data_IF_623063600792
#
_entry.id   IF_623063600792
#
_cell.length_a   1.000
_cell.length_b   1.000
_cell.length_c   1.000
_cell.angle_alpha   90.00
_cell.angle_beta   90.00
_cell.angle_gamma   90.00
#
_symmetry.space_group_name_H-M   'P 1'
#
loop_
_entity.id
_entity.type
_entity.pdbx_description
1 polymer ?
#
# COMPACT_ATOMS: atom_id res chain seq x y z
N UNK A 1 -35.83 -88.42 21.47
CA UNK A 1 -34.81 -88.71 22.21
C UNK A 1 -34.00 -87.89 22.35
N UNK A 2 -33.61 -87.25 23.46
CA UNK A 2 -32.26 -85.75 23.48
C UNK A 2 -31.43 -85.45 22.64
N UNK A 3 -31.21 -84.14 22.33
CA UNK A 3 -29.70 -83.74 21.63
C UNK A 3 -29.63 -81.93 21.87
N UNK A 4 -29.32 -81.83 22.99
CA UNK A 4 -28.47 -80.51 23.21
C UNK A 4 -28.13 -79.03 22.55
N UNK A 5 -28.30 -77.80 23.18
CA UNK A 5 -27.83 -77.28 23.01
C UNK A 5 -26.80 -76.25 23.32
N UNK A 6 -26.26 -75.76 22.35
CA UNK A 6 -25.01 -74.60 22.77
C UNK A 6 -25.70 -73.26 21.85
N UNK A 7 -24.82 -72.14 22.27
CA UNK A 7 -25.39 -70.84 21.66
C UNK A 7 -24.45 -69.75 20.84
N UNK A 8 -24.50 -69.52 19.55
CA UNK A 8 -23.56 -68.67 19.52
C UNK A 8 -23.96 -67.14 19.19
N UNK A 9 -23.53 -66.12 20.22
CA UNK A 9 -23.41 -64.44 19.91
C UNK A 9 -23.81 -64.03 18.84
N UNK A 10 -24.77 -63.04 18.80
CA UNK A 10 -24.95 -61.78 18.05
C UNK A 10 -23.90 -60.82 18.05
N UNK A 11 -23.97 -60.37 16.88
CA UNK A 11 -24.01 -59.03 16.30
C UNK A 11 -23.24 -58.32 14.74
N UNK A 12 -24.10 -57.23 14.46
CA UNK A 12 -23.77 -57.12 13.04
C UNK A 12 -22.16 -56.06 12.58
N UNK A 13 -21.81 -57.07 11.17
CA UNK A 13 -20.68 -56.10 10.90
C UNK A 13 -20.98 -55.26 9.83
N UNK A 14 -21.29 -53.80 10.19
CA UNK A 14 -20.78 -52.51 9.45
C UNK A 14 -19.55 -51.87 10.21
N UNK A 15 -18.16 -51.83 9.03
CA UNK A 15 -17.90 -50.19 9.42
C UNK A 15 -18.06 -50.20 8.15
N UNK A 16 -18.41 -48.62 7.89
CA UNK A 16 -17.85 -46.84 7.96
C UNK A 16 -16.60 -46.40 7.19
N UNK A 17 -17.00 -45.71 6.48
CA UNK A 17 -16.41 -44.78 5.50
C UNK A 17 -15.67 -44.04 6.39
N UNK A 18 -14.78 -43.73 5.99
CA UNK A 18 -13.83 -42.77 6.50
C UNK A 18 -12.97 -42.07 5.08
N UNK A 19 -12.65 -40.87 4.88
CA UNK A 19 -12.14 -40.42 3.89
C UNK A 19 -10.56 -40.35 3.65
N UNK A 20 -9.77 -40.51 3.20
CA UNK A 20 -8.27 -40.37 3.12
C UNK A 20 -8.05 -39.27 2.95
N UNK A 21 -7.62 -38.46 4.44
CA UNK A 21 -7.08 -37.51 4.32
C UNK A 21 -5.37 -37.89 4.22
N UNK A 22 -4.99 -37.17 3.33
CA UNK A 22 -3.33 -37.14 2.47
C UNK A 22 -2.84 -36.30 3.50
N UNK A 23 -2.17 -36.44 4.69
CA UNK A 23 -1.85 -35.99 5.25
C UNK A 23 -0.44 -36.21 4.68
N UNK A 24 0.32 -35.24 4.48
CA UNK A 24 1.80 -35.52 4.29
C UNK A 24 2.73 -35.73 5.33
N UNK A 25 4.07 -36.37 5.31
CA UNK A 25 4.05 -37.24 6.58
C UNK A 25 5.19 -35.60 7.10
N UNK A 26 5.13 -35.15 8.37
CA UNK A 26 5.86 -34.44 8.89
C UNK A 26 7.26 -34.16 8.88
N UNK A 27 7.38 -35.65 8.97
CA UNK A 27 9.20 -36.08 8.76
C UNK A 27 9.60 -35.50 6.90
N UNK A 28 8.83 -35.45 6.35
CA UNK A 28 9.18 -35.00 4.87
C UNK A 28 9.41 -33.24 4.89
N UNK A 29 8.45 -32.53 5.61
CA UNK A 29 8.35 -31.05 6.21
C UNK A 29 9.80 -30.64 6.46
N UNK A 30 10.44 -31.70 7.55
CA UNK A 30 11.52 -31.85 8.43
C UNK A 30 12.48 -31.37 7.42
N UNK A 31 12.98 -32.54 6.62
CA UNK A 31 13.88 -32.83 5.38
C UNK A 31 14.16 -31.88 4.53
N UNK A 32 13.28 -30.58 4.75
CA UNK A 32 13.54 -29.66 3.56
C UNK A 32 14.08 -28.24 4.11
N UNK A 33 13.73 -28.13 5.46
CA UNK A 33 14.20 -26.83 6.43
C UNK A 33 15.38 -26.39 5.78
N UNK A 34 16.51 -27.05 6.38
CA UNK A 34 18.05 -26.67 5.91
C UNK A 34 18.50 -26.65 4.52
N UNK A 35 17.58 -26.70 3.21
CA UNK A 35 17.30 -26.41 2.36
C UNK A 35 16.81 -24.95 2.10
N UNK A 36 15.47 -24.40 2.83
CA UNK A 36 15.03 -23.29 3.16
C UNK A 36 15.76 -22.43 3.81
N UNK A 37 16.22 -23.03 4.11
CA UNK A 37 17.46 -22.00 5.89
C UNK A 37 18.57 -21.43 4.57
N UNK A 38 19.22 -22.53 3.95
CA UNK A 38 20.00 -22.09 2.67
C UNK A 38 19.37 -20.92 2.12
N UNK A 39 18.58 -21.26 1.50
CA UNK A 39 17.77 -20.25 0.22
C UNK A 39 17.48 -18.83 1.34
N UNK A 40 17.22 -18.75 2.20
CA UNK A 40 16.65 -17.51 3.06
C UNK A 40 18.42 -17.36 3.15
N UNK A 41 18.89 -17.48 4.06
CA UNK A 41 20.23 -17.28 3.95
C UNK A 41 21.35 -16.62 2.65
N UNK A 42 21.36 -17.43 1.63
CA UNK A 42 21.38 -17.38 0.24
C UNK A 42 20.89 -15.61 -0.54
N UNK A 43 19.34 -15.65 -0.27
CA UNK A 43 19.17 -14.50 -0.62
C UNK A 43 18.67 -13.62 0.45
N UNK A 44 19.23 -13.81 1.29
CA UNK A 44 19.07 -13.16 2.65
C UNK A 44 18.40 -11.62 1.91
N UNK A 45 19.46 -10.72 1.04
CA UNK A 45 18.98 -9.64 0.56
C UNK A 45 18.09 -9.24 0.09
N UNK A 46 17.67 -10.34 -0.62
CA UNK A 46 16.10 -9.90 -1.67
C UNK A 46 15.17 -10.62 -0.67
N UNK A 47 15.49 -11.48 0.72
CA UNK A 47 13.99 -11.85 1.09
C UNK A 47 13.72 -10.29 1.93
N UNK A 48 14.72 -9.58 2.49
CA UNK A 48 15.48 -7.80 3.31
C UNK A 48 14.32 -7.50 2.70
N UNK A 49 14.46 -7.12 1.21
CA UNK A 49 14.02 -6.00 0.58
C UNK A 49 12.25 -6.44 0.13
N UNK A 50 12.23 -7.99 -0.36
CA UNK A 50 10.72 -8.21 0.04
C UNK A 50 10.08 -8.13 1.21
N UNK A 51 10.45 -8.59 2.58
CA UNK A 51 9.92 -8.96 3.71
C UNK A 51 9.61 -7.00 4.10
N UNK A 52 10.93 -6.21 3.49
CA UNK A 52 10.17 -4.59 4.18
C UNK A 52 9.65 -3.94 3.09
N UNK A 53 9.93 -4.65 1.66
CA UNK A 53 8.30 -4.02 0.46
C UNK A 53 7.23 -4.37 0.92
N UNK A 54 7.22 -5.60 1.13
CA UNK A 54 6.18 -6.40 0.26
C UNK A 54 5.04 -6.71 1.63
N UNK A 55 5.91 -7.83 2.72
CA UNK A 55 4.84 -7.67 3.57
C UNK A 55 4.85 -6.70 5.35
N UNK A 56 5.63 -5.98 5.57
CA UNK A 56 5.51 -5.22 6.50
C UNK A 56 4.71 -4.23 6.01
N UNK A 57 4.84 -3.11 4.92
CA UNK A 57 3.71 -2.77 4.22
C UNK A 57 2.43 -3.24 3.87
N UNK A 58 2.34 -4.23 3.27
CA UNK A 58 0.71 -5.33 3.34
C UNK A 58 0.56 -5.31 4.85
N UNK A 59 1.36 -5.21 6.07
CA UNK A 59 0.70 -5.75 7.13
C UNK A 59 0.05 -4.53 7.43
N UNK A 60 1.13 -3.52 7.48
CA UNK A 60 0.70 -2.05 8.23
C UNK A 60 -0.50 -1.65 7.74
N UNK A 61 -1.05 -1.64 6.54
CA UNK A 61 -2.33 -0.94 5.56
C UNK A 61 -3.64 -2.20 5.77
N UNK A 62 -3.06 -3.08 6.15
CA UNK A 62 -4.33 -4.45 6.82
C UNK A 62 -4.45 -4.23 8.38
N UNK A 63 -3.69 -3.29 9.35
CA UNK A 63 -3.92 -3.50 10.38
C UNK A 63 -4.30 -2.25 10.69
N UNK A 64 -3.57 -1.18 10.16
CA UNK A 64 -4.46 0.36 10.34
C UNK A 64 -6.02 0.62 9.46
N UNK A 65 -6.21 0.03 8.96
CA UNK A 65 -7.30 -0.22 7.70
C UNK A 65 -7.35 1.57 6.91
N UNK A 66 -6.58 1.97 7.01
CA UNK A 66 -6.28 3.33 6.17
C UNK A 66 -4.87 3.26 5.36
N UNK A 67 -5.18 3.93 4.28
CA UNK A 67 -4.25 3.74 3.35
C UNK A 67 -3.13 4.88 3.53
N UNK A 68 -2.04 4.21 3.10
CA UNK A 68 -0.89 5.47 3.47
C UNK A 68 -1.36 6.95 3.36
N UNK A 69 -1.65 7.08 1.63
CA UNK A 69 -2.13 8.48 1.26
C UNK A 69 -2.43 9.05 2.31
N UNK A 70 -3.75 8.39 2.93
CA UNK A 70 -5.04 9.08 3.74
C UNK A 70 -3.92 9.22 5.46
N UNK A 71 -3.05 8.64 5.52
CA UNK A 71 -2.28 8.68 6.58
C UNK A 71 -1.64 10.14 6.95
N UNK A 72 -0.81 10.08 5.36
CA UNK A 72 0.04 11.38 5.34
C UNK A 72 -1.00 12.47 5.46
N UNK A 73 -2.37 12.51 4.45
CA UNK A 73 -2.89 13.50 4.47
C UNK A 73 -3.83 14.34 6.21
N UNK A 74 -3.87 13.25 6.82
CA UNK A 74 -4.08 13.34 8.55
C UNK A 74 -3.15 14.21 9.05
N UNK A 75 -1.88 13.53 8.40
CA UNK A 75 -0.62 14.56 9.25
C UNK A 75 -0.78 16.12 8.84
N UNK A 76 -0.67 16.21 7.74
CA UNK A 76 -0.39 17.04 6.79
C UNK A 76 -1.84 18.35 7.22
N UNK A 77 -3.13 17.57 7.18
CA UNK A 77 -4.22 18.26 7.71
C UNK A 77 -4.48 19.11 9.10
N UNK A 78 -3.67 18.38 9.64
CA UNK A 78 -3.45 18.81 11.18
C UNK A 78 -2.19 19.79 11.70
N UNK A 79 -1.19 19.76 11.05
CA UNK A 79 0.43 20.63 10.70
C UNK A 79 0.52 21.64 9.89
N UNK A 80 -0.23 21.87 8.86
CA UNK A 80 -0.30 22.45 7.66
C UNK A 80 -1.01 23.80 8.02
N UNK A 81 -0.75 24.85 7.16
CA UNK A 81 -1.45 25.96 7.01
C UNK A 81 -2.33 25.97 6.00
N UNK A 82 -3.30 25.97 6.29
CA UNK A 82 -4.21 25.97 5.11
C UNK A 82 -4.24 26.85 4.26
N UNK A 83 -4.35 26.60 2.84
CA UNK A 83 -4.19 28.27 1.84
C UNK A 83 -2.61 28.52 1.68
N UNK A 84 -1.69 27.96 2.40
CA UNK A 84 -0.54 27.88 2.37
C UNK A 84 0.36 26.78 1.70
N UNK A 85 0.57 26.66 0.00
CA UNK A 85 0.59 25.71 -0.52
C UNK A 85 2.37 25.07 -0.21
N UNK A 86 3.26 26.15 0.35
CA UNK A 86 4.52 25.86 0.80
C UNK A 86 4.65 24.99 2.10
N UNK A 87 3.67 25.77 2.69
CA UNK A 87 3.74 25.30 4.14
C UNK A 87 3.15 23.24 3.91
N UNK A 88 2.14 23.50 3.08
CA UNK A 88 1.63 21.87 2.92
C UNK A 88 2.70 21.37 1.88
N UNK A 89 3.46 21.54 1.68
CA UNK A 89 4.99 20.59 0.78
C UNK A 89 5.70 20.40 1.80
N UNK A 90 6.02 21.41 2.73
CA UNK A 90 6.75 21.26 3.46
C UNK A 90 6.61 20.41 4.60
N UNK A 91 5.38 20.25 5.16
CA UNK A 91 4.77 19.76 5.99
C UNK A 91 4.52 18.23 5.07
N UNK A 92 4.27 17.68 3.92
CA UNK A 92 4.63 16.10 3.39
C UNK A 92 6.60 16.29 4.08
N UNK A 93 7.29 16.88 3.37
CA UNK A 93 8.55 16.46 3.09
C UNK A 93 8.96 16.07 5.02
N UNK A 94 8.29 16.44 5.67
CA UNK A 94 8.56 16.71 7.49
C UNK A 94 8.03 15.37 7.35
N UNK A 95 6.38 14.50 7.20
CA UNK A 95 5.98 13.62 6.99
C UNK A 95 7.10 12.30 6.23
N UNK A 96 7.55 12.73 5.27
CA UNK A 96 8.25 11.76 4.71
C UNK A 96 9.65 11.37 5.21
N UNK A 97 10.37 12.55 5.93
CA UNK A 97 11.50 11.94 7.10
C UNK A 97 11.78 11.86 8.12
N UNK A 98 10.04 11.72 9.02
CA UNK A 98 10.11 11.34 10.27
C UNK A 98 9.02 10.06 10.39
N UNK A 99 8.13 9.80 9.49
CA UNK A 99 6.62 9.08 9.61
C UNK A 99 7.09 7.95 8.96
N UNK A 100 6.79 8.52 7.30
CA UNK A 100 6.63 7.25 5.97
C UNK A 100 6.84 7.70 5.09
N UNK A 101 7.69 6.73 4.78
CA UNK A 101 8.46 7.83 2.74
C UNK A 101 7.25 6.93 2.36
N UNK A 102 6.54 8.10 1.17
CA UNK A 102 5.75 8.08 0.35
C UNK A 102 6.38 8.35 -1.03
N UNK A 103 5.93 7.85 -1.86
CA UNK A 103 6.38 7.53 -3.35
C UNK A 103 6.39 9.06 -4.02
N UNK A 104 6.18 9.87 -3.46
CA UNK A 104 6.00 11.23 -4.02
C UNK A 104 7.53 11.95 -4.47
N UNK A 105 7.68 13.25 -5.70
CA UNK A 105 9.04 13.18 -5.96
C UNK A 105 10.06 13.81 -5.57
N UNK A 106 9.41 14.21 -4.46
CA UNK A 106 10.01 14.57 -3.55
C UNK A 106 10.85 16.33 -3.54
N UNK A 107 11.69 17.24 -2.46
CA UNK A 107 11.69 18.66 -2.77
C UNK A 107 12.99 18.96 -3.96
N UNK A 108 13.87 17.80 -3.98
CA UNK A 108 14.79 17.86 -4.31
C UNK A 108 14.46 17.88 -6.36
N UNK A 109 13.39 16.64 -6.91
CA UNK A 109 13.00 16.70 -7.79
C UNK A 109 11.98 17.82 -8.37
N UNK A 110 11.30 18.23 -6.89
CA UNK A 110 10.23 19.35 -7.12
C UNK A 110 10.46 20.35 -7.75
N UNK A 111 11.88 21.50 -7.34
CA UNK A 111 12.42 22.26 -7.39
C UNK A 111 13.09 22.09 -8.55
N UNK A 112 13.31 21.14 -9.63
CA UNK A 112 13.71 20.90 -11.06
C UNK A 112 11.97 21.16 -11.92
N UNK A 113 11.16 20.33 -11.44
CA UNK A 113 9.63 20.49 -11.84
C UNK A 113 9.38 21.77 -11.70
N UNK A 114 9.26 22.54 -10.81
CA UNK A 114 9.03 24.40 -10.90
C UNK A 114 9.79 24.71 -11.64
N UNK A 115 11.04 24.93 -11.99
CA UNK A 115 12.15 25.65 -12.85
C UNK A 115 11.32 25.29 -14.19
N UNK A 116 11.57 23.96 -14.45
CA UNK A 116 10.17 23.65 -15.62
C UNK A 116 9.45 24.43 -16.05
N UNK A 117 8.49 24.28 -15.35
CA UNK A 117 6.59 24.96 -15.11
C UNK A 117 6.94 26.34 -15.43
N UNK A 118 8.23 27.30 -14.67
CA UNK A 118 9.10 28.57 -14.50
C UNK A 118 9.16 29.13 -16.08
N UNK A 119 9.87 28.14 -16.53
CA UNK A 119 10.72 28.88 -17.74
C UNK A 119 9.96 28.21 -19.13
N UNK A 120 9.04 27.28 -19.10
CA UNK A 120 8.05 27.24 -20.34
C UNK A 120 6.78 28.03 -20.09
N UNK A 121 6.31 28.67 -19.08
CA UNK A 121 4.97 28.66 -18.61
C UNK A 121 3.46 28.46 -19.66
N UNK A 122 3.44 26.84 -19.38
CA UNK A 122 2.83 26.71 -20.01
C UNK A 122 1.20 26.80 -19.73
N UNK A 123 0.22 27.31 -20.75
CA UNK A 123 -1.40 27.56 -20.33
C UNK A 123 -2.13 26.18 -19.92
N UNK A 124 -1.64 25.37 -20.39
CA UNK A 124 -2.40 23.98 -20.42
C UNK A 124 -1.67 22.44 -19.95
N UNK A 125 -2.02 21.84 -18.43
CA UNK A 125 -0.72 20.89 -18.35
C UNK A 125 -1.48 19.92 -18.20
N UNK A 126 -1.05 18.60 -18.50
CA UNK A 126 -1.93 17.52 -17.88
C UNK A 126 -0.92 16.60 -16.76
N UNK A 127 -1.21 15.96 -16.07
CA UNK A 127 -0.62 15.45 -14.76
C UNK A 127 -1.45 13.94 -14.95
N UNK A 128 -0.34 12.81 -15.47
CA UNK A 128 -0.65 11.30 -15.02
C UNK A 128 -0.31 10.76 -14.12
N UNK A 129 -1.19 10.56 -13.00
CA UNK A 129 -1.07 10.07 -11.56
C UNK A 129 -0.78 11.10 -10.59
N UNK A 130 -2.28 11.89 -9.79
CA UNK A 130 -1.90 12.48 -9.07
C UNK A 130 -1.60 12.09 -7.70
N UNK A 131 -1.69 10.48 -7.56
CA UNK A 131 -1.40 9.90 -5.99
C UNK A 131 -1.85 10.63 -4.50
N UNK A 132 -1.37 11.62 -4.01
CA UNK A 132 -1.37 12.79 -3.00
C UNK A 132 -1.45 13.99 -3.45
N UNK A 133 -1.41 14.45 -4.75
CA UNK A 133 -1.62 15.86 -4.83
C UNK A 133 -0.35 16.67 -4.69
N UNK A 134 0.78 16.13 -4.15
CA UNK A 134 2.23 16.62 -3.50
C UNK A 134 2.59 17.38 -4.86
N UNK A 135 3.00 17.57 -6.31
CA UNK A 135 3.23 16.86 -7.43
C UNK A 135 2.40 18.24 -8.24
N UNK A 136 0.91 18.03 -7.79
CA UNK A 136 0.05 18.68 -7.88
C UNK A 136 0.68 20.30 -7.72
N UNK A 137 0.59 20.19 -6.50
CA UNK A 137 0.86 21.66 -5.68
C UNK A 137 2.10 22.23 -6.48
N UNK A 138 2.90 21.56 -6.43
CA UNK A 138 4.19 22.44 -7.11
C UNK A 138 3.78 23.42 -8.56
N UNK A 139 3.53 22.25 -9.29
CA UNK A 139 2.59 22.50 -10.55
C UNK A 139 1.42 23.50 -10.85
N UNK A 140 0.47 23.67 -9.91
CA UNK A 140 -0.14 24.49 -9.96
C UNK A 140 -0.04 25.88 -9.28
N UNK A 141 1.06 25.85 -7.96
CA UNK A 141 1.93 26.91 -7.88
C UNK A 141 2.90 27.59 -8.72
N UNK A 142 3.34 27.10 -9.52
CA UNK A 142 4.11 27.52 -10.66
C UNK A 142 3.55 28.06 -12.14
N UNK A 143 2.52 27.98 -11.99
CA UNK A 143 1.59 28.19 -13.46
C UNK A 143 0.94 29.61 -13.22
N UNK A 144 1.58 30.25 -14.18
CA UNK A 144 0.63 31.29 -15.36
C UNK A 144 -0.55 31.87 -14.59
N UNK A 145 -1.28 33.27 -14.33
CA UNK A 145 -2.54 33.23 -14.10
C UNK A 145 -3.18 32.85 -15.36
N UNK A 146 -4.42 32.20 -15.25
CA UNK A 146 -5.35 31.79 -16.74
C UNK A 146 -5.29 30.06 -16.80
N UNK A 147 -3.76 30.15 -16.33
CA UNK A 147 -3.34 28.24 -17.14
C UNK A 147 -4.31 27.19 -16.32
N UNK A 148 -3.89 26.09 -16.91
CA UNK A 148 -5.18 24.56 -16.67
C UNK A 148 -4.10 23.76 -16.06
N UNK A 149 -4.22 23.15 -15.00
CA UNK A 149 -3.75 22.02 -15.14
C UNK A 149 -5.19 20.90 -14.39
N UNK A 150 -4.59 19.57 -15.54
CA UNK A 150 -5.73 18.55 -15.48
C UNK A 150 -4.75 17.33 -14.69
N UNK A 151 -5.29 16.55 -13.59
CA UNK A 151 -4.56 15.60 -13.18
C UNK A 151 -5.67 14.58 -13.02
N UNK A 152 -5.23 13.27 -13.20
CA UNK A 152 -6.02 12.03 -13.61
C UNK A 152 -4.71 10.94 -12.61
N UNK A 153 -6.05 10.36 -11.72
CA UNK A 153 -5.17 8.84 -11.48
C UNK A 153 -6.61 8.00 -11.21
N UNK A 154 -5.70 6.59 -11.87
CA UNK A 154 -6.51 5.64 -11.95
C UNK A 154 -7.84 5.11 -10.56
N UNK A 155 -6.73 4.83 -9.54
CA UNK A 155 -6.93 4.83 -8.23
C UNK A 155 -8.29 6.31 -7.52
N UNK A 156 -9.57 6.07 -7.26
CA UNK A 156 -10.21 6.87 -6.62
C UNK A 156 -9.73 6.85 -5.43
N UNK A 157 -9.97 6.62 -4.34
CA UNK A 157 -9.15 6.47 -3.01
C UNK A 157 -7.88 7.59 -3.12
N UNK A 158 -7.13 7.50 -3.95
CA UNK A 158 -5.98 8.19 -4.21
C UNK A 158 -6.49 9.39 -4.67
N UNK A 159 -7.34 9.84 -5.80
CA UNK A 159 -7.61 10.74 -6.40
C UNK A 159 -8.37 11.62 -5.23
N UNK A 160 -9.49 10.64 -4.99
CA UNK A 160 -9.96 11.85 -2.99
C UNK A 160 -8.91 12.51 -2.33
N UNK A 161 -8.18 11.44 -1.80
CA UNK A 161 -7.16 12.00 -0.89
C UNK A 161 -6.35 13.50 -1.75
N UNK A 162 -5.70 13.59 -2.92
CA UNK A 162 -5.21 14.51 -3.53
C UNK A 162 -6.35 15.47 -3.89
N UNK A 163 -7.35 15.36 -4.32
CA UNK A 163 -8.32 16.60 -4.28
C UNK A 163 -8.47 17.19 -2.89
N UNK A 164 -8.71 16.40 -1.61
CA UNK A 164 -8.40 16.84 -0.50
C UNK A 164 -7.41 17.82 -0.09
N UNK A 165 -5.94 17.54 -0.37
CA UNK A 165 -5.04 18.16 -0.41
C UNK A 165 -4.73 19.45 -0.98
N UNK A 166 -5.17 19.32 -2.32
CA UNK A 166 -5.20 20.69 -3.67
C UNK A 166 -5.94 21.50 -2.75
N UNK A 167 -7.53 21.35 -2.06
CA UNK A 167 -7.95 22.01 -1.54
C UNK A 167 -7.34 22.74 -0.45
N UNK A 168 -7.08 22.13 0.05
CA UNK A 168 -6.53 22.30 1.81
C UNK A 168 -4.86 23.45 1.40
N UNK A 169 -4.38 23.22 0.34
CA UNK A 169 -3.39 24.44 -0.22
C UNK A 169 -3.81 25.47 -1.00
N UNK A 170 -5.56 25.33 -1.06
CA UNK A 170 -5.74 26.56 -1.57
C UNK A 170 -6.06 26.83 -2.96
N UNK A 171 -5.78 25.76 -3.79
CA UNK A 171 -6.49 25.49 -4.90
C UNK A 171 -7.66 24.57 -5.38
N UNK A 172 -8.85 25.39 -6.03
CA UNK A 172 -10.07 25.19 -5.91
C UNK A 172 -10.10 25.30 -7.54
N UNK A 173 -11.71 24.49 -8.12
CA UNK A 173 -11.96 24.36 -9.65
C UNK A 173 -12.03 26.07 -10.20
N UNK A 174 -11.95 27.15 -9.52
CA UNK A 174 -12.36 28.69 -9.57
C UNK A 174 -11.30 29.20 -9.72
N UNK A 175 -9.93 28.76 -9.17
CA UNK A 175 -8.67 29.62 -9.21
C UNK A 175 -7.70 29.35 -10.48
#
# INVERSE_FOLDING_TARGET
MLGYRLPISDTPITPLLLPLSRMVSPAIALAFIPFIITLIIRYRHYFLLFYRAVLVRRFQDYTTGVAREERAFQYVLTHAIPGDPQHVLNTFDQYCSHCEHLSNIGPHKGKILDRLIYENAPLNVLELGTYCGYATIIIAQALPLGARLYTIDFNPTKAAVAEKVIRLAGFDDDT
#
